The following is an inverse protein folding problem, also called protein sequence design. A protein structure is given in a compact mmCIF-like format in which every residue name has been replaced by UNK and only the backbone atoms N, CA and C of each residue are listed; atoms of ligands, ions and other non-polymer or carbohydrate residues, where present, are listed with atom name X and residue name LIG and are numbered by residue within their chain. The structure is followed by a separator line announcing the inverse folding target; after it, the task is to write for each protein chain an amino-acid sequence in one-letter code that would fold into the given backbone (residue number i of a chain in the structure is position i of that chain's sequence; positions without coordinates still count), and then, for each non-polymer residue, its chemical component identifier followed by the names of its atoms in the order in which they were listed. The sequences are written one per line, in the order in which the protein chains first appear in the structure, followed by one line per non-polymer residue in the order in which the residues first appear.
data_IF_767258384086
#
_entry.id   IF_767258384086
#
_cell.length_a   1.000
_cell.length_b   1.000
_cell.length_c   1.000
_cell.angle_alpha   90.00
_cell.angle_beta   90.00
_cell.angle_gamma   90.00
#
_symmetry.space_group_name_H-M   'P 1'
#
loop_
_entity.id
_entity.type
_entity.pdbx_description
1 polymer ?
#
# COMPACT_ATOMS: atom_id res chain seq x y z
N UNK A 1 -4.06 -4.74 7.25
CA UNK A 1 -3.09 -3.76 6.56
C UNK A 1 -4.35 -3.01 5.88
N UNK A 2 -4.03 -1.49 5.83
CA UNK A 2 -4.64 -0.84 5.23
C UNK A 2 -4.50 -0.67 3.50
N UNK A 3 -4.99 -1.78 2.72
CA UNK A 3 -4.39 -1.73 1.12
C UNK A 3 -4.15 -0.18 0.30
N UNK A 4 -5.49 0.19 0.46
CA UNK A 4 -5.64 1.82 0.23
C UNK A 4 -4.74 2.65 0.63
N UNK A 5 -3.77 2.52 1.51
CA UNK A 5 -2.52 3.27 2.45
C UNK A 5 -1.14 2.72 1.91
N UNK A 6 -1.00 1.73 1.44
CA UNK A 6 -0.30 1.19 0.83
C UNK A 6 1.29 1.60 0.33
N UNK A 7 0.91 2.48 -0.54
CA UNK A 7 1.94 3.63 -1.21
C UNK A 7 2.60 4.70 -0.56
N UNK A 8 1.61 5.25 0.95
CA UNK A 8 2.14 5.95 1.77
C UNK A 8 2.67 4.76 3.19
N UNK A 9 2.07 4.38 3.55
CA UNK A 9 1.93 3.58 4.99
C UNK A 9 2.91 2.72 4.65
N UNK A 10 3.21 2.06 3.83
CA UNK A 10 4.43 0.62 4.06
C UNK A 10 5.67 1.73 3.01
N UNK A 11 4.91 1.62 1.68
CA UNK A 11 6.39 2.08 0.17
C UNK A 11 6.75 3.33 1.09
N UNK A 12 6.72 4.26 1.29
CA UNK A 12 7.04 5.39 1.10
C UNK A 12 7.85 5.53 2.31
N UNK A 13 6.92 5.35 3.45
CA UNK A 13 7.41 5.46 5.03
C UNK A 13 8.48 4.39 5.54
N UNK A 14 8.56 2.63 5.09
CA UNK A 14 9.31 1.78 5.29
C UNK A 14 10.38 1.46 4.61
N UNK A 15 10.25 2.12 2.96
CA UNK A 15 10.81 1.57 1.92
C UNK A 15 10.71 -0.02 1.58
N UNK A 16 9.64 -0.47 1.58
CA UNK A 16 9.26 -1.92 1.33
C UNK A 16 7.91 -1.59 0.41
N UNK A 17 8.54 -2.74 -0.39
CA UNK A 17 7.31 -2.99 -1.56
C UNK A 17 6.91 -4.51 -1.90
N UNK A 18 5.91 -4.76 -2.11
CA UNK A 18 5.44 -5.84 -3.04
C UNK A 18 5.72 -6.39 -4.39
N UNK A 19 6.56 -6.69 -4.81
CA UNK A 19 7.21 -7.00 -6.20
C UNK A 19 6.26 -8.27 -6.82
N UNK A 20 6.19 -8.03 -7.81
CA UNK A 20 5.56 -9.14 -8.92
C UNK A 20 4.20 -9.80 -8.61
N UNK A 21 3.61 -8.33 -7.90
CA UNK A 21 2.12 -8.17 -7.93
C UNK A 21 1.16 -9.40 -9.24
N UNK A 22 0.50 -10.46 -9.38
CA UNK A 22 -0.05 -10.79 -10.36
C UNK A 22 -0.62 -9.99 -11.17
N UNK A 23 -0.88 -9.80 -12.69
CA UNK A 23 -1.39 -8.75 -13.58
C UNK A 23 -2.89 -9.64 -13.61
N UNK A 24 -4.02 -8.82 -13.77
CA UNK A 24 -5.33 -8.95 -13.86
C UNK A 24 -6.13 -8.96 -12.15
N UNK A 25 -5.01 -9.26 -11.03
CA UNK A 25 -5.37 -9.29 -9.66
C UNK A 25 -5.96 -8.05 -9.04
N UNK A 26 -6.56 -7.55 -8.39
CA UNK A 26 -7.04 -6.70 -7.83
C UNK A 26 -5.77 -6.11 -7.03
N UNK A 27 -5.26 -4.99 -6.47
CA UNK A 27 -4.28 -4.77 -5.58
C UNK A 27 -5.23 -4.38 -4.12
N UNK A 28 -5.37 -5.51 -3.60
CA UNK A 28 -6.04 -5.77 -2.10
C UNK A 28 -5.94 -6.73 -0.73
N UNK A 29 -7.04 -6.14 0.33
CA UNK A 29 -6.50 -7.47 1.10
C UNK A 29 -6.84 -8.77 -0.03
N UNK A 30 -6.60 -10.38 0.88
CA UNK A 30 -6.67 -11.35 0.21
C UNK A 30 -8.17 -11.74 0.63
N UNK A 31 -9.28 -11.33 1.77
CA UNK A 31 -9.80 -11.44 2.12
C UNK A 31 -10.84 -10.57 1.24
N UNK A 32 -10.52 -9.49 0.65
CA UNK A 32 -11.62 -8.84 -0.33
C UNK A 32 -11.63 -9.38 -1.88
N UNK A 33 -10.92 -10.17 -2.28
CA UNK A 33 -10.78 -11.19 -3.19
C UNK A 33 -11.82 -12.11 -3.55
N UNK A 34 -12.86 -11.69 -4.11
CA UNK A 34 -14.20 -12.84 -4.46
C UNK A 34 -13.73 -14.03 -5.45
N UNK A 35 -12.82 -13.69 -6.29
CA UNK A 35 -12.73 -14.90 -7.30
C UNK A 35 -11.66 -15.57 -6.73
N UNK A 36 -12.36 -17.30 -6.81
CA UNK A 36 -11.23 -18.02 -6.49
C UNK A 36 -9.98 -18.17 -7.39
N UNK A 37 -9.91 -17.82 -8.61
CA UNK A 37 -9.32 -17.79 -9.94
C UNK A 37 -8.46 -16.84 -9.33
N UNK A 38 -8.84 -15.36 -8.72
CA UNK A 38 -7.55 -14.09 -8.75
C UNK A 38 -6.89 -14.94 -7.18
N UNK A 39 -7.14 -15.70 -6.51
CA UNK A 39 -6.85 -16.14 -4.89
C UNK A 39 -5.99 -17.34 -5.08
N UNK A 40 -6.48 -18.21 -6.22
CA UNK A 40 -5.12 -18.90 -6.41
C UNK A 40 -3.71 -18.80 -7.48
N UNK A 41 -3.97 -17.46 -8.49
CA UNK A 41 -2.93 -16.85 -8.58
C UNK A 41 -2.58 -16.40 -7.80
N UNK A 42 -2.57 -15.25 -7.00
CA UNK A 42 -2.03 -14.42 -6.02
C UNK A 42 -1.11 -15.58 -5.31
N UNK A 43 -1.71 -16.36 -4.45
CA UNK A 43 -1.08 -17.82 -3.70
C UNK A 43 0.02 -18.50 -4.17
N UNK A 44 -0.50 -19.07 -6.11
CA UNK A 44 0.71 -19.62 -6.44
C UNK A 44 2.09 -18.42 -6.82
N UNK A 45 1.83 -17.76 -7.08
CA UNK A 45 2.87 -16.48 -7.40
C UNK A 45 3.76 -16.23 -6.48
N UNK A 46 2.83 -16.22 -4.68
CA UNK A 46 3.46 -15.77 -3.39
C UNK A 46 4.51 -17.25 -3.16
N UNK A 47 3.73 -18.42 -3.58
CA UNK A 47 4.94 -19.99 -3.45
C UNK A 47 5.71 -19.59 -4.23
N UNK A 48 5.79 -19.54 -5.58
CA UNK A 48 6.76 -19.25 -6.38
C UNK A 48 7.74 -18.36 -6.58
N UNK A 49 7.57 -17.40 -5.48
CA UNK A 49 8.40 -16.28 -5.32
C UNK A 49 8.58 -15.26 -6.17
N UNK A 50 7.58 -14.98 -7.26
CA UNK A 50 7.17 -14.36 -8.18
C UNK A 50 7.16 -12.93 -7.94
N UNK A 51 5.95 -13.17 -6.57
CA UNK A 51 5.63 -12.14 -5.70
C UNK A 51 6.21 -12.57 -4.26
N UNK A 52 6.87 -11.16 -4.24
CA UNK A 52 7.76 -11.35 -2.94
C UNK A 52 7.78 -9.76 -2.09
N UNK A 53 7.68 -10.04 -1.08
CA UNK A 53 8.15 -7.93 0.09
C UNK A 53 9.57 -8.03 -0.74
N UNK A 54 10.21 -7.03 -1.20
CA UNK A 54 11.55 -6.59 -0.95
C UNK A 54 11.55 -5.35 -0.39
N UNK A 55 12.80 -4.92 -0.01
CA UNK A 55 13.63 -3.80 0.53
C UNK A 55 13.80 -2.99 -0.55
N UNK A 56 13.36 -1.55 -0.91
CA UNK A 56 13.71 -0.60 -1.79
C UNK A 56 15.00 -0.27 -1.79
N UNK A 57 16.09 -0.26 -2.77
CA UNK A 57 16.98 0.37 -2.48
C UNK A 57 17.06 2.20 -2.18
N UNK A 58 18.36 2.51 -2.00
CA UNK A 58 18.25 4.38 -1.49
C UNK A 58 17.67 4.46 -2.99
N UNK A 59 18.43 4.81 -4.22
CA UNK A 59 18.01 5.35 -5.07
C UNK A 59 16.00 5.30 -5.87
N UNK A 60 15.96 4.01 -5.93
CA UNK A 60 14.77 3.23 -5.87
C UNK A 60 13.56 4.55 -4.98
N UNK A 61 14.00 4.53 -2.95
CA UNK A 61 13.21 5.35 -2.33
C UNK A 61 13.19 6.43 -2.78
N UNK A 62 13.98 7.46 -3.40
CA UNK A 62 14.50 8.64 -3.39
C UNK A 62 13.15 8.89 -5.02
N UNK A 63 13.52 8.25 -5.83
CA UNK A 63 12.96 7.97 -7.61
C UNK A 63 10.87 7.84 -7.09
N UNK A 64 11.11 7.09 -6.14
CA UNK A 64 9.60 7.11 -5.79
C UNK A 64 8.79 7.95 -4.81
N UNK A 65 9.75 8.68 -4.02
CA UNK A 65 9.61 10.06 -3.34
C UNK A 65 9.20 11.15 -4.19
N UNK A 66 10.12 11.23 -5.34
CA UNK A 66 9.78 12.30 -6.10
C UNK A 66 8.37 11.89 -7.42
N UNK A 67 7.98 10.64 -7.68
CA UNK A 67 6.80 10.15 -8.13
C UNK A 67 5.70 10.69 -7.25
N UNK A 68 5.95 10.57 -5.37
CA UNK A 68 4.78 11.11 -4.48
C UNK A 68 4.49 12.81 -5.10
N UNK A 69 5.78 13.28 -4.63
CA UNK A 69 5.62 14.52 -5.30
C UNK A 69 4.60 15.28 -6.50
N UNK A 70 5.06 14.84 -7.34
CA UNK A 70 4.74 14.83 -8.54
C UNK A 70 2.82 14.56 -8.66
N UNK A 71 2.80 13.43 -8.07
CA UNK A 71 1.10 13.07 -7.83
C UNK A 71 0.09 13.98 -6.54
N UNK A 72 0.94 14.23 -5.84
CA UNK A 72 0.62 15.45 -4.63
C UNK A 72 -0.16 16.37 -5.60
N UNK A 73 0.95 16.79 -6.36
CA UNK A 73 1.20 18.18 -6.80
C UNK A 73 0.09 18.00 -8.07
N UNK A 74 -0.30 17.21 -8.84
CA UNK A 74 -1.42 16.93 -10.03
C UNK A 74 -2.55 16.94 -9.30
N UNK A 75 -2.79 16.89 -7.67
CA UNK A 75 -4.05 16.33 -6.59
C UNK A 75 -4.46 14.95 -6.79
N UNK A 76 -3.79 14.10 -7.13
CA UNK A 76 -4.10 12.74 -6.76
C UNK A 76 -3.93 12.76 -5.10
N UNK A 77 -4.83 11.78 -4.62
CA UNK A 77 -5.17 11.30 -3.52
C UNK A 77 -4.31 10.18 -3.58
N UNK A 78 -3.04 10.08 -2.70
CA UNK A 78 -1.95 9.22 -2.84
C UNK A 78 -2.21 8.49 -1.89
N UNK A 79 -3.17 8.59 -0.68
CA UNK A 79 -3.73 7.63 0.37
C UNK A 79 -4.72 8.44 1.01
N UNK A 80 -5.67 7.76 2.07
CA UNK A 80 -6.85 8.16 2.82
C UNK A 80 -6.02 8.48 4.13
N UNK A 81 -6.61 9.75 4.39
CA UNK A 81 -6.04 10.09 5.77
C UNK A 81 -6.78 9.82 6.81
N UNK A 82 -6.29 9.52 7.91
CA UNK A 82 -6.74 9.01 9.31
C UNK A 82 -8.04 9.68 9.82
N UNK A 83 -8.70 9.63 9.91
CA UNK A 83 -10.05 10.11 10.85
C UNK A 83 -9.60 10.77 12.49
N UNK A 84 -9.88 11.94 11.88
CA UNK A 84 -9.73 13.01 13.28
C UNK A 84 -10.52 12.25 14.30
N UNK A 85 -10.24 11.90 15.68
CA UNK A 85 -10.62 11.54 16.77
C UNK A 85 -11.65 12.08 17.04
N UNK A 86 -13.00 11.72 17.53
CA UNK A 86 -13.72 12.36 17.99
C UNK A 86 -13.78 13.43 19.45
N UNK A 87 -12.53 12.74 19.98
CA UNK A 87 -12.17 13.26 21.23
C UNK A 87 -11.01 14.21 21.34
N UNK A 88 -10.46 14.42 20.33
CA UNK A 88 -9.47 15.44 19.44
C UNK A 88 -9.79 16.73 20.07
N UNK A 89 -8.96 17.27 20.82
CA UNK A 89 -9.40 18.81 21.35
C UNK A 89 -10.47 18.99 22.65
N UNK A 90 -11.14 18.01 22.98
CA UNK A 90 -12.04 18.02 24.11
C UNK A 90 -11.45 17.38 25.23
N UNK A 91 -11.69 18.31 26.37
CA UNK A 91 -11.22 18.30 28.05
C UNK A 91 -11.21 16.98 28.28
N UNK A 92 -10.66 15.65 28.51
CA UNK A 92 -11.25 14.94 29.26
C UNK A 92 -11.58 15.38 30.76
N UNK A 93 -12.59 14.48 31.03
CA UNK A 93 -13.25 14.41 32.16
C UNK A 93 -12.26 13.70 33.47
N UNK A 94 -11.57 14.31 34.21
CA UNK A 94 -10.77 13.66 35.39
C UNK A 94 -12.11 13.07 36.23
#
# INVERSE_FOLDING_TARGET
INFINFEVAIKEKYGIDLRGWPEGVPFQSPHAITSAEHLRTLRDALKAGTCHWAYMSRQQRLEYQDRLKEWRSAGEVVGKPRKKRSDMGRKRRR
#
